data_IF_586461762818
#
_entry.id   IF_586461762818
#
_cell.length_a   1.000
_cell.length_b   1.000
_cell.length_c   1.000
_cell.angle_alpha   90.00
_cell.angle_beta   90.00
_cell.angle_gamma   90.00
#
_symmetry.space_group_name_H-M   'P 1'
#
loop_
_entity.id
_entity.type
_entity.pdbx_description
1 polymer ?
#
# COMPACT_ATOMS: atom_id res chain seq x y z
N UNK A 1 -3.11 1.50 16.91
CA UNK A 1 -3.72 0.06 16.21
C UNK A 1 -2.46 0.18 15.16
N UNK A 2 -2.51 -1.36 14.81
CA UNK A 2 -0.95 -2.18 13.84
C UNK A 2 -1.65 -1.65 12.48
N UNK A 3 -1.49 -1.00 11.68
CA UNK A 3 -1.26 -1.16 10.52
C UNK A 3 -0.74 -2.11 10.00
N UNK A 4 -1.68 -3.06 9.13
CA UNK A 4 -1.11 -4.00 8.61
C UNK A 4 -1.26 -3.90 6.74
N UNK A 5 -0.37 -4.52 6.23
CA UNK A 5 -0.15 -4.40 4.70
C UNK A 5 -0.25 -5.93 4.47
N UNK A 6 -1.23 -5.08 2.72
CA UNK A 6 -1.56 -6.13 1.92
C UNK A 6 -0.07 -6.65 1.15
N UNK A 7 -0.12 -7.63 1.14
CA UNK A 7 1.21 -8.74 0.71
C UNK A 7 0.94 -8.44 -0.52
N UNK A 8 -0.51 -8.32 -1.53
CA UNK A 8 -0.54 -8.61 -2.83
C UNK A 8 -0.58 -6.94 -3.34
N UNK A 9 -1.01 -6.20 -3.26
CA UNK A 9 -0.93 -4.46 -3.07
C UNK A 9 0.29 -3.54 -2.46
N UNK A 10 0.40 -4.10 -1.72
CA UNK A 10 1.58 -3.03 -0.54
C UNK A 10 0.95 -2.42 0.03
N UNK A 11 -0.09 -2.50 0.21
CA UNK A 11 -0.93 -0.90 0.83
C UNK A 11 -1.21 -0.51 2.22
N UNK A 12 -1.17 0.20 3.03
CA UNK A 12 -1.52 -0.03 4.34
C UNK A 12 -2.97 -0.16 4.51
N UNK A 13 -3.59 -0.93 5.54
CA UNK A 13 -5.02 -1.81 5.41
C UNK A 13 -4.84 -1.66 6.97
N UNK A 14 -6.22 -1.22 7.35
CA UNK A 14 -6.72 -1.03 9.05
C UNK A 14 -7.74 -2.30 9.41
N UNK A 15 -8.36 -2.66 8.12
CA UNK A 15 -9.35 -3.99 8.12
C UNK A 15 -8.77 -5.03 7.67
N UNK A 16 -9.49 -6.04 7.89
CA UNK A 16 -9.83 -7.53 7.77
C UNK A 16 -9.47 -7.69 6.22
N UNK A 17 -9.79 -6.78 4.75
CA UNK A 17 -9.83 -7.25 3.87
C UNK A 17 -8.93 -5.98 3.26
N UNK A 18 -8.29 -6.39 1.96
CA UNK A 18 -7.86 -4.53 1.54
C UNK A 18 -8.87 -3.96 0.73
N UNK A 19 -9.27 -2.89 0.63
CA UNK A 19 -10.15 -2.11 0.08
C UNK A 19 -9.87 -2.07 -1.75
N UNK A 20 -8.47 -2.19 -1.97
CA UNK A 20 -7.52 -1.63 -3.00
C UNK A 20 -7.62 -2.96 -3.82
N UNK A 21 -7.63 -4.16 -3.46
CA UNK A 21 -7.11 -5.22 -4.14
C UNK A 21 -8.49 -6.66 -3.74
N UNK A 22 -9.15 -6.21 -2.26
CA UNK A 22 -9.78 -7.50 -2.09
C UNK A 22 -8.73 -8.70 -1.20
N UNK A 23 -7.45 -8.39 -1.50
CA UNK A 23 -6.82 -9.37 -0.56
C UNK A 23 -6.48 -9.48 1.11
N UNK A 24 -6.93 -10.73 1.18
CA UNK A 24 -6.58 -10.98 3.10
C UNK A 24 -5.35 -11.43 3.52
N UNK A 25 -4.37 -11.29 2.44
CA UNK A 25 -3.07 -11.61 3.63
C UNK A 25 -2.11 -10.76 3.54
N UNK A 26 -1.84 -10.40 4.60
CA UNK A 26 -1.31 -9.35 5.64
C UNK A 26 -0.28 -9.54 6.16
N UNK A 27 1.11 -8.63 6.20
CA UNK A 27 2.37 -8.20 6.75
C UNK A 27 2.43 -7.35 7.84
N UNK A 28 3.14 -7.52 9.09
CA UNK A 28 3.22 -6.54 9.91
C UNK A 28 4.62 -5.82 9.21
N UNK A 29 5.66 -6.66 8.70
CA UNK A 29 7.09 -6.57 8.75
C UNK A 29 7.16 -6.06 7.01
N UNK A 30 8.10 -4.65 6.76
CA UNK A 30 8.18 -3.89 5.69
C UNK A 30 9.38 -3.30 5.87
N UNK A 31 9.46 -2.61 4.81
CA UNK A 31 10.89 -1.65 4.61
C UNK A 31 10.73 -0.27 3.63
N UNK A 32 10.76 1.06 4.08
CA UNK A 32 10.71 1.82 3.20
C UNK A 32 8.69 1.84 3.72
N UNK A 33 8.32 3.46 3.07
CA UNK A 33 6.86 4.02 3.56
C UNK A 33 6.94 5.44 2.33
N UNK A 34 5.93 4.62 1.47
CA UNK A 34 6.08 5.85 0.59
C UNK A 34 3.75 6.37 0.68
N UNK A 35 3.76 7.74 0.92
CA UNK A 35 2.82 8.32 0.77
C UNK A 35 2.20 8.80 -0.47
N UNK A 36 1.42 8.24 -0.80
CA UNK A 36 0.80 8.74 -3.00
C UNK A 36 -0.63 10.09 -1.67
N UNK A 37 -0.14 11.18 -2.15
CA UNK A 37 -0.98 12.12 -2.33
C UNK A 37 -1.96 12.53 -3.58
N UNK A 38 -0.98 12.68 -4.54
CA UNK A 38 -1.76 12.93 -5.77
C UNK A 38 -1.30 11.35 -6.75
N UNK A 39 -1.78 10.18 -6.83
CA UNK A 39 -1.49 9.80 -8.16
C UNK A 39 -1.73 10.14 -9.49
N UNK A 40 -2.35 11.01 -10.05
CA UNK A 40 -2.31 11.86 -11.52
C UNK A 40 -0.90 12.22 -11.73
N UNK A 41 -0.48 13.07 -10.57
CA UNK A 41 0.47 14.58 -10.44
C UNK A 41 2.13 13.30 -10.65
N UNK A 42 1.80 12.10 -9.15
CA UNK A 42 2.96 11.72 -8.91
C UNK A 42 3.81 10.54 -9.90
N UNK A 43 4.86 10.91 -10.29
CA UNK A 43 5.87 10.28 -11.12
C UNK A 43 6.33 9.22 -10.20
N UNK A 44 6.15 9.36 -8.69
CA UNK A 44 6.51 7.80 -8.11
C UNK A 44 5.35 6.67 -8.06
N UNK A 45 3.86 7.33 -8.41
CA UNK A 45 2.97 6.63 -8.02
C UNK A 45 3.04 6.04 -9.71
N UNK A 46 2.67 6.58 -10.49
CA UNK A 46 3.11 6.03 -12.10
C UNK A 46 4.04 5.03 -12.34
N UNK A 47 5.37 5.17 -11.99
CA UNK A 47 6.53 4.39 -11.93
C UNK A 47 6.07 2.90 -10.85
N UNK A 48 5.10 2.84 -9.92
CA UNK A 48 5.12 1.71 -9.05
C UNK A 48 3.64 1.27 -9.18
N UNK A 49 2.89 1.91 -10.69
CA UNK A 49 1.74 1.50 -11.04
C UNK A 49 0.54 1.59 -9.77
N UNK A 50 0.72 2.82 -9.18
CA UNK A 50 -0.40 3.05 -7.81
C UNK A 50 -1.18 3.93 -8.22
N UNK A 51 -2.61 3.71 -8.75
CA UNK A 51 -3.22 4.51 -9.01
C UNK A 51 -4.55 5.10 -7.70
N UNK A 52 -4.17 4.75 -6.81
CA UNK A 52 -4.91 5.57 -5.91
C UNK A 52 -4.48 6.02 -4.86
N UNK A 53 -4.57 7.24 -4.60
CA UNK A 53 -3.97 7.68 -3.02
C UNK A 53 -4.00 7.16 -1.87
N UNK A 54 -2.97 7.05 -1.28
CA UNK A 54 -2.74 6.18 0.10
C UNK A 54 -1.49 6.21 0.48
N UNK A 55 -1.33 5.33 1.78
CA UNK A 55 0.09 4.75 2.21
C UNK A 55 0.39 3.35 1.49
N UNK A 56 1.78 3.10 1.23
CA UNK A 56 1.97 2.32 0.72
C UNK A 56 3.26 2.01 1.11
N UNK A 57 3.61 0.65 1.11
CA UNK A 57 5.01 -0.11 1.88
C UNK A 57 5.94 -0.45 0.40
N UNK A 58 7.29 0.08 0.30
CA UNK A 58 8.47 -0.02 -0.66
C UNK A 58 7.97 -1.76 -0.75
N UNK A 59 8.90 -2.37 0.26
CA UNK A 59 9.59 -3.53 0.57
C UNK A 59 8.24 -4.30 1.54
N UNK A 60 8.27 -5.61 1.24
CA UNK A 60 7.52 -6.31 2.40
C UNK A 60 8.68 -7.65 2.30
N UNK A 61 8.14 -7.92 4.25
CA UNK A 61 9.01 -9.37 3.84
C UNK A 61 7.61 -10.35 4.34
#
# INVERSE_FOLDING_TARGET
>A
MKKKICKNCRRFVEGDACEACGGTQFTNSYQGRIAIIDPAKSKVAKRSGIDKEGEYAIKIR
#
